data_IF_297973303042
#
_entry.id   IF_297973303042
#
_cell.length_a   1.000
_cell.length_b   1.000
_cell.length_c   1.000
_cell.angle_alpha   90.00
_cell.angle_beta   90.00
_cell.angle_gamma   90.00
#
_symmetry.space_group_name_H-M   'P 1'
#
loop_
_entity.id
_entity.type
_entity.pdbx_description
1 polymer ?
#
# COMPACT_ATOMS: atom_id res chain seq x y z
N UNK A 1 -13.58 -5.50 -10.99
CA UNK A 1 -13.46 -5.99 -9.57
C UNK A 1 -12.89 -5.21 -8.96
N UNK A 2 -13.53 -5.12 -7.55
CA UNK A 2 -13.11 -4.79 -6.67
C UNK A 2 -11.82 -4.58 -5.93
N UNK A 3 -10.77 -3.37 -6.07
CA UNK A 3 -9.06 -3.64 -4.91
C UNK A 3 -9.25 -3.33 -4.05
N UNK A 4 -8.50 -4.04 -2.73
CA UNK A 4 -8.24 -3.09 -1.89
C UNK A 4 -6.78 -2.77 -1.81
N UNK A 5 -6.69 -1.31 -1.92
CA UNK A 5 -5.47 -0.60 -1.92
C UNK A 5 -5.72 0.87 -0.54
N UNK A 6 -4.95 0.29 0.82
CA UNK A 6 -4.94 1.38 1.93
C UNK A 6 -3.00 1.84 2.32
N UNK A 7 -2.73 2.65 2.13
CA UNK A 7 -1.33 3.08 2.41
C UNK A 7 -1.80 4.27 3.61
N UNK A 8 -0.48 4.34 4.39
CA UNK A 8 -0.68 4.97 5.58
C UNK A 8 0.90 5.66 5.70
N UNK A 9 0.67 7.36 5.39
CA UNK A 9 2.16 8.08 5.63
C UNK A 9 2.45 9.05 6.76
N UNK A 10 3.08 9.37 6.84
CA UNK A 10 3.33 10.65 7.81
C UNK A 10 4.26 11.68 7.06
N UNK A 11 3.14 13.24 6.82
CA UNK A 11 3.73 14.46 6.31
C UNK A 11 4.76 15.10 7.69
N UNK A 12 6.36 14.99 7.16
CA UNK A 12 7.13 15.54 8.52
C UNK A 12 7.90 16.87 7.93
N UNK A 13 7.95 17.27 8.54
CA UNK A 13 8.91 18.57 8.38
C UNK A 13 10.35 18.06 8.14
N UNK A 14 10.70 16.99 8.75
CA UNK A 14 12.30 16.72 9.01
C UNK A 14 12.42 16.14 7.67
N UNK A 15 11.25 15.74 6.61
CA UNK A 15 11.43 14.88 5.59
C UNK A 15 11.25 16.24 4.41
N UNK A 16 11.29 17.45 4.82
CA UNK A 16 11.03 19.02 3.53
C UNK A 16 9.52 18.86 3.58
N UNK A 17 8.67 18.21 3.94
CA UNK A 17 7.49 18.30 3.82
C UNK A 17 6.43 19.59 4.69
N UNK A 18 5.64 20.26 4.14
CA UNK A 18 4.76 20.99 4.63
C UNK A 18 2.74 20.85 4.08
N UNK A 19 2.33 20.43 5.84
CA UNK A 19 1.10 20.28 5.28
C UNK A 19 0.31 20.99 4.85
N UNK A 20 0.58 22.36 4.45
CA UNK A 20 -0.16 23.56 3.72
C UNK A 20 -0.05 23.10 2.29
N UNK A 21 1.47 22.94 1.70
CA UNK A 21 1.63 22.36 0.64
C UNK A 21 1.31 21.27 0.19
N UNK A 22 0.94 20.16 1.05
CA UNK A 22 0.53 18.49 0.60
C UNK A 22 -1.24 18.96 0.72
N UNK A 23 -1.78 19.93 1.18
CA UNK A 23 -3.03 19.70 1.03
C UNK A 23 -3.17 20.61 -0.18
N UNK A 24 -2.31 21.62 -0.49
CA UNK A 24 -2.54 22.59 -1.44
C UNK A 24 -2.65 21.97 -2.96
N UNK A 25 -1.46 20.40 -2.90
CA UNK A 25 -1.60 20.40 -3.70
C UNK A 25 -2.73 18.78 -4.29
N UNK A 26 -2.98 18.26 -3.03
CA UNK A 26 -4.10 17.11 -3.59
C UNK A 26 -5.43 17.90 -3.27
N UNK A 27 -6.14 19.22 -3.04
CA UNK A 27 -7.09 19.80 -3.41
C UNK A 27 -7.03 20.77 -4.64
N UNK A 28 -6.15 20.52 -5.27
CA UNK A 28 -5.81 21.42 -6.42
C UNK A 28 -6.04 23.23 -6.19
N UNK A 29 -5.88 23.46 -5.25
CA UNK A 29 -6.03 24.91 -4.67
C UNK A 29 -4.59 25.65 -4.33
N UNK A 30 -4.94 26.96 -4.65
CA UNK A 30 -3.94 27.96 -3.95
C UNK A 30 -3.52 28.38 -2.39
N UNK A 31 -2.99 28.22 -1.60
CA UNK A 31 -2.64 28.25 -0.65
C UNK A 31 -1.48 28.87 -0.13
N UNK A 32 -1.26 30.09 0.80
CA UNK A 32 -0.22 30.51 1.06
C UNK A 32 0.17 30.07 2.64
N UNK A 33 1.53 29.31 2.56
CA UNK A 33 1.71 28.94 3.70
C UNK A 33 2.52 30.25 4.51
N UNK A 34 1.95 30.33 5.99
CA UNK A 34 2.40 31.75 6.51
C UNK A 34 3.48 31.52 7.25
N UNK A 35 3.75 30.13 7.86
CA UNK A 35 5.30 29.80 8.41
C UNK A 35 6.44 30.11 7.33
N UNK A 36 6.30 29.80 5.79
CA UNK A 36 8.09 29.66 5.21
C UNK A 36 7.64 30.57 4.24
N UNK A 37 6.25 31.90 3.79
CA UNK A 37 6.67 32.70 3.50
C UNK A 37 5.54 32.19 1.64
N UNK A 38 5.17 31.02 1.72
CA UNK A 38 5.50 30.17 0.33
C UNK A 38 4.23 29.99 -0.42
N UNK A 39 3.52 30.52 -1.51
CA UNK A 39 2.65 30.28 -1.80
C UNK A 39 2.53 29.09 -3.12
N UNK A 40 1.72 27.89 -2.35
CA UNK A 40 1.58 26.72 -3.27
C UNK A 40 0.20 27.05 -4.43
N UNK A 41 0.64 26.83 -5.67
CA UNK A 41 -0.68 26.65 -6.20
C UNK A 41 -0.55 26.20 -7.58
N UNK A 42 -1.61 25.20 -7.12
CA UNK A 42 -2.00 24.26 -7.97
C UNK A 42 -3.23 24.04 -8.45
N UNK A 43 -3.87 25.06 -8.88
CA UNK A 43 -5.22 25.24 -9.37
C UNK A 43 -5.52 24.70 -10.46
N UNK A 44 -4.02 24.36 -11.62
CA UNK A 44 -4.48 23.55 -12.76
C UNK A 44 -4.46 22.16 -12.36
N UNK A 45 -4.21 22.04 -11.26
CA UNK A 45 -4.17 19.87 -11.42
C UNK A 45 -5.89 19.70 -12.03
N UNK A 46 -5.60 18.26 -12.46
CA UNK A 46 -7.21 18.11 -12.88
C UNK A 46 -7.42 16.90 -11.79
N UNK A 47 -8.67 16.31 -11.85
CA UNK A 47 -9.26 15.00 -12.11
C UNK A 47 -9.32 14.77 -10.31
N UNK A 48 -9.66 16.33 -9.48
CA UNK A 48 -10.19 16.67 -8.33
C UNK A 48 -11.70 16.99 -8.39
N UNK A 49 -12.12 15.86 -7.93
CA UNK A 49 -13.96 15.36 -8.38
C UNK A 49 -14.62 15.80 -7.20
N UNK A 50 -13.68 15.39 -6.28
CA UNK A 50 -14.81 16.04 -4.76
C UNK A 50 -13.58 16.00 -3.87
N UNK A 51 -13.80 17.31 -2.91
CA UNK A 51 -13.27 17.60 -1.52
C UNK A 51 -13.97 18.13 -0.26
N UNK A 52 -13.49 17.93 0.87
CA UNK A 52 -14.49 18.18 1.89
C UNK A 52 -13.53 18.36 3.17
N UNK A 53 -13.76 19.15 3.94
CA UNK A 53 -13.66 18.89 5.60
C UNK A 53 -14.53 18.02 6.49
N UNK A 54 -13.85 17.29 7.10
CA UNK A 54 -15.15 16.23 7.88
C UNK A 54 -14.47 16.73 9.75
N UNK A 55 -15.06 17.49 10.52
CA UNK A 55 -14.30 17.52 12.42
C UNK A 55 -15.47 17.34 12.71
N UNK A 56 -15.06 16.88 13.98
CA UNK A 56 -15.72 16.86 15.28
C UNK A 56 -17.08 18.26 15.21
N UNK A 57 -18.16 18.26 15.67
CA UNK A 57 -18.94 18.91 16.11
C UNK A 57 -18.91 20.40 16.43
N UNK A 58 -17.92 20.02 18.03
CA UNK A 58 -17.38 20.97 18.75
C UNK A 58 -16.44 21.68 18.16
N UNK A 59 -15.60 21.18 16.52
CA UNK A 59 -14.54 21.79 16.24
C UNK A 59 -15.11 23.30 16.13
N UNK A 60 -13.90 24.34 16.13
CA UNK A 60 -14.16 25.56 15.61
C UNK A 60 -14.68 25.97 14.42
N UNK A 61 -15.47 26.72 14.02
CA UNK A 61 -15.75 26.86 12.35
C UNK A 61 -14.65 27.14 11.66
N UNK A 62 -13.47 27.48 11.68
CA UNK A 62 -12.27 27.74 11.18
C UNK A 62 -11.50 26.41 10.70
N UNK A 63 -11.68 25.35 11.65
CA UNK A 63 -11.59 24.12 11.04
C UNK A 63 -11.83 23.81 9.84
N UNK A 64 -13.10 24.15 9.11
CA UNK A 64 -13.54 23.53 8.02
C UNK A 64 -13.05 24.86 7.17
N UNK A 65 -12.22 25.25 7.02
CA UNK A 65 -11.29 26.15 6.05
C UNK A 65 -10.32 25.76 5.78
N UNK A 66 -9.52 25.40 4.89
CA UNK A 66 -8.34 24.51 4.74
C UNK A 66 -7.30 25.07 4.67
N UNK A 67 -7.30 26.30 4.03
CA UNK A 67 -6.27 26.94 3.95
C UNK A 67 -5.50 27.12 5.65
N UNK A 68 -6.56 27.87 6.62
CA UNK A 68 -6.81 28.25 8.01
C UNK A 68 -6.30 26.67 8.77
N UNK A 69 -7.20 25.64 8.26
CA UNK A 69 -6.78 24.41 9.35
C UNK A 69 -5.18 24.27 9.23
N UNK A 70 -4.80 24.00 7.69
CA UNK A 70 -3.42 23.80 7.62
C UNK A 70 -2.09 24.13 8.18
N UNK A 71 -2.69 26.07 8.19
CA UNK A 71 -1.70 27.13 8.62
C UNK A 71 -1.71 26.57 10.22
N UNK A 72 -3.11 26.65 10.87
CA UNK A 72 -3.05 26.49 12.46
C UNK A 72 -2.29 25.01 12.74
N UNK A 73 -2.09 24.43 12.16
CA UNK A 73 -1.04 23.00 12.41
C UNK A 73 0.51 23.42 11.79
N UNK A 74 0.78 24.25 10.98
CA UNK A 74 2.30 24.22 10.83
C UNK A 74 2.59 25.65 12.17
N UNK A 75 1.58 26.00 12.92
CA UNK A 75 1.93 27.41 13.47
C UNK A 75 2.10 26.52 14.98
N UNK A 76 1.34 25.30 15.14
CA UNK A 76 0.95 24.81 16.45
C UNK A 76 2.20 23.98 16.56
N UNK A 77 2.77 23.09 15.43
CA UNK A 77 4.03 22.21 15.37
C UNK A 77 5.14 22.62 15.62
N UNK A 78 5.76 23.48 16.61
CA UNK A 78 7.36 24.17 16.51
C UNK A 78 8.33 23.30 15.95
N UNK A 79 8.50 21.87 16.27
CA UNK A 79 9.67 21.45 16.09
C UNK A 79 10.62 21.10 14.41
N UNK A 80 11.60 21.23 14.21
CA UNK A 80 12.17 21.15 13.15
C UNK A 80 11.74 19.50 12.08
N UNK A 81 11.46 18.35 13.56
CA UNK A 81 10.92 17.75 12.85
C UNK A 81 9.43 16.75 13.38
N UNK A 82 8.75 17.76 13.57
CA UNK A 82 7.36 17.95 13.94
C UNK A 82 6.83 16.69 12.24
N UNK A 83 6.10 15.55 12.76
CA UNK A 83 4.78 15.26 12.15
C UNK A 83 3.91 16.24 12.04
N UNK A 84 3.67 16.42 11.18
CA UNK A 84 2.40 17.30 10.58
C UNK A 84 0.80 16.84 10.73
N UNK A 85 1.07 15.84 9.59
CA UNK A 85 -0.25 15.43 9.18
C UNK A 85 0.03 13.84 9.01
N UNK A 86 -0.87 13.12 9.27
CA UNK A 86 -0.95 11.57 8.55
C UNK A 86 -2.01 12.10 7.63
N UNK A 87 -1.19 10.92 6.26
CA UNK A 87 -1.91 11.04 5.35
C UNK A 87 -2.63 9.57 4.74
N UNK A 88 -3.59 9.30 4.54
CA UNK A 88 -4.32 7.30 4.41
C UNK A 88 -4.78 7.81 2.76
N UNK A 89 -4.06 7.03 1.91
CA UNK A 89 -4.81 6.76 0.60
C UNK A 89 -5.30 5.82 0.19
N UNK A 90 -6.46 5.43 -0.45
CA UNK A 90 -7.69 4.67 -0.38
C UNK A 90 -8.00 4.42 -1.60
N UNK A 91 -8.16 3.16 -2.37
CA UNK A 91 -8.12 3.16 -3.50
C UNK A 91 -9.95 2.81 -3.23
N UNK A 92 -10.94 3.32 -4.01
CA UNK A 92 -12.37 3.14 -4.22
C UNK A 92 -12.85 3.15 -5.40
N UNK A 93 -13.89 1.55 -5.48
CA UNK A 93 -14.13 0.83 -5.54
C UNK A 93 -14.57 1.18 -7.17
N UNK A 94 -14.67 0.56 -8.46
CA UNK A 94 -15.14 1.09 -9.81
C UNK A 94 -16.63 0.90 -9.99
N UNK A 95 -17.10 0.04 -9.26
CA UNK A 95 -18.37 -0.80 -9.48
C UNK A 95 -19.48 0.71 -8.37
N UNK A 96 -18.91 1.34 -7.82
CA UNK A 96 -19.12 2.24 -7.26
C UNK A 96 -19.55 3.68 -8.12
N UNK A 97 -20.80 4.23 -8.34
CA UNK A 97 -21.02 5.67 -8.61
C UNK A 97 -20.22 6.78 -7.43
N UNK A 98 -20.27 7.87 -8.22
CA UNK A 98 -19.25 9.11 -7.56
C UNK A 98 -20.44 9.07 -5.88
N UNK A 99 -21.68 9.21 -5.72
CA UNK A 99 -22.65 9.64 -4.50
C UNK A 99 -22.00 8.40 -3.40
N UNK A 100 -21.95 7.17 -3.63
CA UNK A 100 -21.67 5.98 -3.44
C UNK A 100 -20.27 5.97 -2.52
N UNK A 101 -19.03 6.77 -3.77
CA UNK A 101 -18.28 6.36 -3.15
C UNK A 101 -17.88 7.80 -2.71
N UNK A 102 -18.59 8.80 -2.35
CA UNK A 102 -18.73 9.75 -1.24
C UNK A 102 -19.25 9.65 -0.41
N UNK A 103 -20.34 8.92 0.10
CA UNK A 103 -21.30 8.16 0.96
C UNK A 103 -20.04 7.10 1.60
N UNK A 104 -19.22 6.26 0.86
CA UNK A 104 -18.32 5.12 1.62
C UNK A 104 -17.17 5.72 2.36
N UNK A 105 -16.53 6.96 2.18
CA UNK A 105 -15.52 7.47 2.85
C UNK A 105 -15.75 8.66 3.44
N UNK A 106 -16.87 9.55 3.37
CA UNK A 106 -17.95 10.12 4.60
C UNK A 106 -17.79 8.96 5.92
N UNK A 107 -18.76 8.36 5.83
CA UNK A 107 -18.75 6.99 6.62
C UNK A 107 -17.69 6.68 7.34
N UNK A 108 -17.01 5.89 6.61
CA UNK A 108 -15.58 5.58 6.67
C UNK A 108 -14.45 6.58 8.09
N UNK A 109 -14.07 7.95 7.32
CA UNK A 109 -13.80 8.65 8.02
C UNK A 109 -14.33 9.52 8.85
N UNK A 110 -15.72 9.44 9.56
CA UNK A 110 -16.37 9.61 10.16
C UNK A 110 -16.27 8.77 11.35
N UNK A 111 -16.55 7.85 11.32
CA UNK A 111 -16.69 6.13 12.24
C UNK A 111 -15.52 6.24 12.99
N UNK A 112 -13.81 5.98 12.24
CA UNK A 112 -12.60 5.40 12.42
C UNK A 112 -11.53 6.90 12.68
N UNK A 113 -11.91 8.70 11.87
CA UNK A 113 -11.43 9.55 12.61
C UNK A 113 -11.96 10.74 13.24
N UNK A 114 -12.55 10.91 12.42
CA UNK A 114 -13.45 12.35 13.40
C UNK A 114 -14.04 12.09 14.72
N UNK A 115 -14.63 10.42 15.09
CA UNK A 115 -15.18 9.83 16.67
C UNK A 115 -13.84 10.41 17.12
N UNK A 116 -12.73 9.96 17.29
CA UNK A 116 -11.50 10.31 17.79
C UNK A 116 -10.96 11.41 18.34
N UNK A 117 -12.17 12.08 17.25
CA UNK A 117 -11.48 13.80 17.87
C UNK A 117 -10.63 14.32 16.64
N UNK A 118 -9.86 13.49 15.54
CA UNK A 118 -9.59 14.00 14.13
C UNK A 118 -10.30 14.61 13.43
N UNK A 119 -9.79 15.68 12.83
CA UNK A 119 -9.89 16.47 11.70
C UNK A 119 -9.64 16.09 10.24
N UNK A 120 -10.47 15.20 9.82
CA UNK A 120 -10.19 14.71 8.02
C UNK A 120 -10.42 15.97 7.06
N UNK A 121 -9.44 16.23 5.92
CA UNK A 121 -9.21 16.97 4.84
C UNK A 121 -8.82 16.13 3.43
N UNK A 122 -10.80 15.45 3.09
CA UNK A 122 -10.45 14.64 1.98
C UNK A 122 -10.66 14.96 1.19
N UNK A 123 -9.82 14.44 -0.25
CA UNK A 123 -9.95 14.80 -1.38
C UNK A 123 -10.49 13.39 -2.59
N UNK A 124 -10.65 13.46 -3.25
CA UNK A 124 -11.20 12.20 -3.82
C UNK A 124 -10.49 12.55 -5.47
N UNK A 125 -9.77 12.15 -6.32
CA UNK A 125 -8.98 12.17 -7.41
C UNK A 125 -9.82 10.81 -8.11
N UNK A 126 -10.20 11.35 -9.53
CA UNK A 126 -10.08 10.45 -10.45
C UNK A 126 -10.31 11.59 -11.56
N UNK A 127 -9.34 10.64 -12.53
CA UNK A 127 -8.93 10.99 -14.20
C UNK A 127 -9.50 9.99 -14.94
N UNK A 128 -10.92 9.19 -14.91
CA UNK A 128 -11.47 8.18 -15.87
C UNK A 128 -10.25 7.71 -16.05
N UNK A 129 -9.28 6.88 -15.62
CA UNK A 129 -8.58 5.90 -15.79
C UNK A 129 -8.40 4.90 -15.37
N UNK A 130 -9.66 4.42 -14.61
CA UNK A 130 -9.94 3.16 -13.66
C UNK A 130 -9.57 3.01 -12.63
N UNK A 131 -8.75 4.40 -11.82
CA UNK A 131 -8.20 4.44 -10.33
C UNK A 131 -8.90 5.71 -9.54
N UNK A 132 -10.07 5.43 -9.20
CA UNK A 132 -10.77 6.73 -8.46
C UNK A 132 -10.06 6.39 -7.17
N UNK A 133 -9.41 7.66 -6.63
CA UNK A 133 -8.58 6.91 -5.15
C UNK A 133 -8.43 8.35 -4.04
N UNK A 134 -9.26 8.34 -2.94
CA UNK A 134 -9.10 9.31 -1.76
C UNK A 134 -7.71 9.42 -1.53
N UNK A 135 -7.58 10.58 -1.04
CA UNK A 135 -6.62 11.22 -0.31
C UNK A 135 -6.96 12.04 1.17
N UNK A 136 -6.68 10.71 2.52
CA UNK A 136 -7.53 11.57 3.42
C UNK A 136 -6.02 12.10 4.60
N UNK A 137 -6.00 13.36 4.59
CA UNK A 137 -4.98 14.15 5.61
C UNK A 137 -5.57 14.12 6.95
N UNK A 138 -5.21 13.26 7.75
CA UNK A 138 -5.43 13.88 9.76
C UNK A 138 -4.35 14.67 10.05
N UNK A 139 -5.49 15.69 10.88
CA UNK A 139 -4.33 15.73 12.01
C UNK A 139 -4.52 15.03 13.12
N UNK A 140 -3.40 15.34 13.37
CA UNK A 140 -2.46 14.59 14.64
C UNK A 140 -2.59 14.86 16.48
N UNK A 141 -3.90 15.84 16.37
CA UNK A 141 -4.05 16.18 17.88
C UNK A 141 -5.88 16.33 17.21
N UNK A 142 -6.03 16.02 18.57
CA UNK A 142 -7.55 16.20 18.98
C UNK A 142 -7.95 17.54 18.87
N UNK A 143 -9.50 18.13 18.38
CA UNK A 143 -10.05 19.30 18.32
C UNK A 143 -11.15 19.53 19.24
N UNK A 144 -11.08 20.73 20.17
CA UNK A 144 -12.15 20.76 20.65
C UNK A 144 -12.82 21.87 20.56
N UNK A 145 -13.61 22.76 20.97
CA UNK A 145 -13.91 24.27 20.93
C UNK A 145 -12.93 25.50 21.12
N UNK A 146 -11.71 24.80 21.97
CA UNK A 146 -11.24 26.07 22.13
C UNK A 146 -9.74 25.63 21.01
N UNK A 147 -9.96 24.57 20.32
CA UNK A 147 -9.04 24.51 19.31
C UNK A 147 -7.87 23.05 19.57
N UNK A 148 -7.12 23.14 18.90
CA UNK A 148 -6.31 21.84 18.92
C UNK A 148 -5.57 21.79 20.11
N UNK A 149 -5.77 20.69 20.71
CA UNK A 149 -5.22 20.20 22.16
C UNK A 149 -3.70 19.53 22.11
N UNK A 150 -3.58 18.98 23.21
CA UNK A 150 -2.18 18.19 23.11
C UNK A 150 -2.02 17.11 21.54
N UNK A 151 -0.92 16.51 21.38
CA UNK A 151 -0.32 15.94 20.59
C UNK A 151 -0.85 14.48 21.01
N UNK A 152 -1.77 13.34 20.00
CA UNK A 152 -1.78 12.83 20.20
C UNK A 152 -0.88 11.18 19.96
N UNK A 153 0.18 10.58 20.84
CA UNK A 153 1.22 9.85 20.19
C UNK A 153 0.60 8.23 19.89
N UNK A 154 -0.68 8.26 20.81
CA UNK A 154 -1.11 6.93 20.41
C UNK A 154 -1.42 6.11 19.18
N UNK A 155 -1.89 7.56 18.64
CA UNK A 155 -2.30 7.03 16.99
C UNK A 155 -1.36 6.35 16.21
N UNK A 156 -0.26 6.66 16.48
CA UNK A 156 1.21 5.88 15.58
C UNK A 156 1.32 4.74 16.32
N UNK A 157 0.57 4.17 17.10
CA UNK A 157 0.45 2.40 17.43
C UNK A 157 0.13 1.51 15.78
N UNK A 158 0.98 0.53 15.90
CA UNK A 158 0.57 -0.09 14.56
C UNK A 158 -0.94 -0.54 14.43
N UNK A 159 -1.19 -1.28 15.82
CA UNK A 159 -2.95 -1.71 15.69
C UNK A 159 -3.65 -0.98 14.86
N UNK A 160 -3.65 0.72 15.62
CA UNK A 160 -4.75 1.47 14.96
C UNK A 160 -4.23 1.41 13.03
N UNK A 161 -3.67 1.46 12.84
CA UNK A 161 -3.27 1.17 11.22
C UNK A 161 -3.89 -0.09 10.31
N UNK A 162 -3.89 -0.76 11.32
CA UNK A 162 -4.43 -2.98 10.94
C UNK A 162 -5.80 -2.76 11.12
N UNK A 163 -6.52 -1.54 12.30
CA UNK A 163 -7.97 -1.46 12.43
C UNK A 163 -8.05 -0.52 11.47
N UNK A 164 -7.89 0.03 10.86
CA UNK A 164 -8.54 0.75 9.90
C UNK A 164 -8.46 0.72 8.53
N UNK A 165 -7.28 -0.28 8.14
CA UNK A 165 -7.49 -1.08 7.01
C UNK A 165 -8.83 -1.97 7.76
N UNK A 166 -8.73 -2.75 8.47
CA UNK A 166 -9.60 -3.35 8.24
C UNK A 166 -11.18 -3.68 8.57
N UNK A 167 -11.50 -1.95 9.12
CA UNK A 167 -12.43 -0.97 8.96
C UNK A 167 -12.80 -0.69 7.42
N UNK A 168 -11.90 -0.35 6.67
CA UNK A 168 -11.75 -0.13 5.27
C UNK A 168 -12.35 -0.78 4.34
N UNK A 169 -11.84 -2.08 4.55
CA UNK A 169 -12.59 -3.13 3.81
C UNK A 169 -13.85 -3.65 4.23
N UNK A 170 -14.50 -3.57 5.44
CA UNK A 170 -15.45 -3.93 5.65
C UNK A 170 -16.73 -2.79 5.13
N UNK A 171 -16.37 -1.53 4.99
CA UNK A 171 -17.28 -0.74 4.59
C UNK A 171 -17.18 -0.85 3.31
N UNK A 172 -16.06 -1.31 2.48
CA UNK A 172 -16.28 -1.54 1.01
C UNK A 172 -17.12 -2.73 0.47
N UNK A 173 -16.90 -4.07 1.60
CA UNK A 173 -17.79 -4.96 1.47
C UNK A 173 -19.08 -5.11 1.60
N UNK A 174 -19.93 -3.97 2.38
CA UNK A 174 -21.19 -3.71 3.04
C UNK A 174 -21.56 -3.09 1.53
N UNK A 175 -20.88 -1.65 0.97
CA UNK A 175 -21.59 -1.27 0.08
C UNK A 175 -21.43 -1.99 -1.42
N UNK A 176 -20.27 -3.25 -1.31
CA UNK A 176 -20.69 -4.10 -2.26
C UNK A 176 -21.76 -5.23 -2.72
N UNK A 177 -22.16 -5.44 -1.03
CA UNK A 177 -23.40 -6.51 -0.80
C UNK A 177 -24.82 -5.59 -1.14
N UNK A 178 -24.85 -4.18 -0.87
CA UNK A 178 -25.91 -3.59 -1.48
C UNK A 178 -26.19 -3.41 -2.81
N UNK A 179 -25.00 -3.58 -3.25
CA UNK A 179 -25.02 -3.73 -4.59
C UNK A 179 -25.54 -5.24 -5.44
N UNK A 180 -25.78 -6.09 -4.67
CA UNK A 180 -25.87 -7.58 -4.65
C UNK A 180 -24.52 -8.18 -5.65
N UNK A 181 -23.59 -7.41 -5.19
CA UNK A 181 -21.68 -7.92 -6.23
C UNK A 181 -21.15 -8.65 -5.07
N UNK A 182 -21.24 -9.85 -5.80
CA UNK A 182 -20.62 -11.03 -4.78
C UNK A 182 -18.95 -11.00 -4.70
N UNK A 183 -18.34 -10.04 -5.11
CA UNK A 183 -16.81 -9.69 -4.67
C UNK A 183 -16.45 -9.16 -3.55
N UNK A 184 -15.60 -9.28 -2.69
CA UNK A 184 -15.43 -9.18 -1.62
C UNK A 184 -13.96 -8.76 -1.82
N UNK A 185 -13.39 -7.93 -0.82
CA UNK A 185 -11.73 -7.42 -0.37
C UNK A 185 -11.70 -7.75 1.24
N UNK A 186 -10.35 -8.11 1.15
CA UNK A 186 -9.25 -8.20 2.46
C UNK A 186 -8.40 -7.26 2.45
N UNK A 187 -8.58 -6.57 3.83
CA UNK A 187 -7.20 -6.09 3.88
C UNK A 187 -6.00 -7.07 4.65
N UNK A 188 -6.00 -8.12 4.81
CA UNK A 188 -5.05 -8.91 4.97
C UNK A 188 -4.40 -9.29 3.83
N UNK A 189 -3.07 -9.81 4.08
CA UNK A 189 -1.87 -10.56 2.95
C UNK A 189 -2.68 -11.94 2.20
N UNK A 190 -2.37 -12.66 1.39
CA UNK A 190 -2.64 -13.79 0.68
C UNK A 190 -2.46 -14.86 2.04
N UNK A 191 -1.28 -14.61 2.34
CA UNK A 191 -0.52 -15.64 3.65
C UNK A 191 -1.79 -15.50 4.75
N UNK A 192 -1.61 -14.41 5.11
CA UNK A 192 -2.52 -14.30 6.24
C UNK A 192 -4.15 -14.72 5.76
N UNK A 193 -4.42 -14.66 4.48
CA UNK A 193 -6.10 -15.17 4.40
C UNK A 193 -5.63 -16.86 4.30
N UNK A 194 -4.68 -17.90 4.42
CA UNK A 194 -4.21 -18.61 3.79
C UNK A 194 -4.61 -19.47 2.46
N UNK A 195 -4.35 -18.05 1.74
CA UNK A 195 -5.12 -18.12 -0.21
C UNK A 195 -3.27 -18.50 -0.49
N UNK A 196 -3.01 -19.40 -1.23
CA UNK A 196 -1.90 -19.99 -2.11
C UNK A 196 -1.87 -19.03 -2.85
N UNK A 197 -1.21 -17.73 -3.06
CA UNK A 197 -1.07 -16.84 -4.36
C UNK A 197 -0.41 -16.18 -4.10
N UNK A 198 0.73 -16.00 -4.99
CA UNK A 198 1.66 -14.80 -4.90
C UNK A 198 1.50 -13.76 -5.29
N UNK A 199 1.56 -12.63 -4.40
CA UNK A 199 0.86 -10.99 -4.86
C UNK A 199 2.09 -10.25 -6.02
N UNK A 200 0.86 -9.69 -6.46
CA UNK A 200 1.69 -8.82 -7.85
C UNK A 200 2.28 -7.87 -6.95
N UNK A 201 3.11 -7.23 -8.10
CA UNK A 201 4.02 -5.84 -7.49
C UNK A 201 3.64 -4.68 -7.85
N UNK A 202 3.80 -3.61 -7.51
CA UNK A 202 3.29 -2.52 -7.39
C UNK A 202 4.16 -1.77 -8.38
N UNK A 203 3.58 -1.35 -9.97
CA UNK A 203 4.42 -1.07 -11.06
C UNK A 203 4.47 0.78 -10.81
N UNK A 204 3.90 1.17 -9.99
CA UNK A 204 4.09 2.54 -10.02
C UNK A 204 3.04 3.32 -11.53
N UNK A 205 3.27 4.59 -11.43
CA UNK A 205 2.66 5.21 -12.62
C UNK A 205 3.41 5.70 -13.83
N UNK A 206 4.82 5.27 -13.43
CA UNK A 206 5.89 5.60 -14.80
C UNK A 206 5.78 3.91 -15.71
N UNK A 207 6.20 2.99 -14.90
CA UNK A 207 5.51 1.57 -15.34
C UNK A 207 4.32 1.46 -15.77
N UNK A 208 3.31 1.82 -15.49
CA UNK A 208 1.92 1.76 -16.29
C UNK A 208 1.81 2.45 -17.02
N UNK A 209 2.14 3.78 -17.63
CA UNK A 209 2.16 4.65 -18.70
C UNK A 209 3.25 4.03 -19.86
N UNK A 210 4.77 3.16 -19.31
CA UNK A 210 5.30 2.84 -20.45
C UNK A 210 4.30 1.03 -21.19
N UNK A 211 3.94 0.24 -20.48
CA UNK A 211 2.85 -0.78 -20.30
C UNK A 211 2.04 -0.58 -21.13
N UNK A 212 1.05 0.77 -20.83
CA UNK A 212 0.09 1.38 -21.50
C UNK A 212 0.56 1.63 -23.32
N UNK A 213 1.77 2.08 -23.31
CA UNK A 213 2.22 2.72 -24.77
C UNK A 213 2.97 0.92 -25.30
N UNK A 214 2.80 0.07 -24.51
CA UNK A 214 3.20 -0.84 -25.20
C UNK A 214 4.92 -1.62 -25.36
N UNK A 215 5.77 -0.75 -23.75
CA UNK A 215 6.23 -0.37 -23.57
C UNK A 215 6.73 -1.82 -22.55
N UNK A 216 7.90 -3.05 -22.89
CA UNK A 216 7.59 -3.71 -21.95
C UNK A 216 8.47 -3.42 -20.60
N UNK A 217 8.52 -3.33 -19.73
CA UNK A 217 9.01 -3.32 -18.53
C UNK A 217 9.68 -4.40 -17.52
N UNK A 218 10.58 -4.42 -16.84
CA UNK A 218 10.87 -5.42 -16.18
C UNK A 218 9.91 -5.91 -14.79
N UNK A 219 9.15 -4.79 -14.46
CA UNK A 219 8.17 -4.76 -13.11
C UNK A 219 7.19 -5.53 -13.84
N UNK A 220 6.44 -4.74 -15.47
CA UNK A 220 5.50 -6.01 -16.03
C UNK A 220 6.01 -7.14 -16.54
N UNK A 221 6.99 -7.24 -16.83
CA UNK A 221 7.28 -8.84 -16.92
C UNK A 221 7.10 -9.79 -15.38
N UNK A 222 7.42 -9.20 -14.66
CA UNK A 222 7.46 -9.65 -13.15
C UNK A 222 6.41 -10.70 -13.03
N UNK A 223 5.56 -9.02 -13.18
CA UNK A 223 3.80 -9.62 -12.74
C UNK A 223 3.33 -10.44 -13.85
N UNK A 224 3.25 -10.86 -14.91
CA UNK A 224 3.38 -11.42 -16.06
C UNK A 224 3.19 -13.28 -15.99
N UNK A 225 4.72 -13.02 -14.97
CA UNK A 225 5.09 -14.00 -14.51
C UNK A 225 4.41 -14.70 -13.07
N UNK A 226 4.20 -14.14 -12.38
CA UNK A 226 3.44 -14.33 -10.97
C UNK A 226 1.63 -14.46 -11.85
N UNK A 227 1.19 -13.94 -12.65
CA UNK A 227 0.11 -14.44 -13.17
C UNK A 227 0.00 -15.81 -13.72
N UNK A 228 1.13 -16.50 -14.14
CA UNK A 228 1.22 -17.18 -15.39
C UNK A 228 1.36 -18.63 -13.86
N UNK A 229 1.97 -18.38 -12.63
CA UNK A 229 2.15 -19.06 -11.31
C UNK A 229 0.92 -19.29 -10.69
N UNK A 230 0.37 -18.09 -10.55
CA UNK A 230 -1.12 -18.05 -9.80
C UNK A 230 -1.86 -19.12 -10.44
N UNK A 231 -1.72 -19.10 -12.03
CA UNK A 231 -2.99 -20.06 -13.18
C UNK A 231 -2.27 -21.50 -12.54
N UNK A 232 -1.14 -21.17 -12.45
CA UNK A 232 -0.99 -23.10 -12.26
C UNK A 232 -1.13 -23.26 -11.09
N UNK A 233 -1.01 -22.43 -10.00
CA UNK A 233 -1.40 -23.21 -8.65
C UNK A 233 -2.72 -22.92 -8.62
N UNK A 234 -3.73 -22.31 -8.90
CA UNK A 234 -5.03 -21.99 -8.82
C UNK A 234 -5.77 -23.62 -9.69
N UNK A 235 -5.10 -23.82 -10.92
CA UNK A 235 -5.41 -25.03 -11.57
C UNK A 235 -4.97 -26.49 -10.52
N UNK A 236 -4.00 -26.24 -10.21
CA UNK A 236 -3.39 -27.53 -9.29
C UNK A 236 -4.22 -27.54 -8.11
N UNK A 237 -4.79 -26.62 -7.65
CA UNK A 237 -5.80 -26.65 -6.15
C UNK A 237 -6.84 -27.09 -6.54
N UNK A 238 -7.17 -26.78 -7.99
CA UNK A 238 -8.60 -27.19 -8.66
C UNK A 238 -8.42 -29.06 -8.89
N UNK A 239 -7.57 -29.46 -9.18
CA UNK A 239 -7.31 -30.80 -9.40
C UNK A 239 -7.21 -31.89 -8.10
N UNK A 240 -6.43 -30.99 -6.73
CA UNK A 240 -6.52 -31.50 -5.60
C UNK A 240 -7.81 -32.00 -4.93
N UNK A 241 -8.80 -30.75 -5.29
CA UNK A 241 -10.00 -31.29 -5.04
C UNK A 241 -10.61 -31.70 -5.56
N UNK A 242 -10.84 -31.99 -6.85
CA UNK A 242 -11.43 -33.27 -7.95
C UNK A 242 -11.10 -34.62 -6.88
N UNK A 243 -9.57 -34.41 -7.18
CA UNK A 243 -9.21 -35.97 -6.42
C UNK A 243 -9.06 -36.25 -5.51
N UNK A 244 -9.66 -35.12 -3.95
CA UNK A 244 -10.73 -35.58 -2.73
C UNK A 244 -11.75 -35.72 -3.08
N UNK A 245 -12.73 -35.05 -4.10
CA UNK A 245 -13.91 -35.92 -4.46
C UNK A 245 -13.78 -37.30 -4.40
N UNK A 246 -13.05 -37.36 -5.98
CA UNK A 246 -13.14 -39.01 -5.95
C UNK A 246 -12.41 -39.92 -5.28
N UNK A 247 -12.11 -39.53 -3.93
CA UNK A 247 -11.11 -40.17 -3.50
C UNK A 247 -12.65 -40.91 -2.47
N UNK A 248 -13.89 -40.41 -1.96
CA UNK A 248 -14.76 -40.72 -1.06
C UNK A 248 -14.46 -40.04 0.20
N UNK A 249 -15.72 -39.60 0.79
CA UNK A 249 -15.52 -39.25 2.62
C UNK A 249 -15.44 -41.24 3.45
N UNK A 250 -14.02 -41.09 3.14
CA UNK A 250 -14.01 -42.10 4.33
C UNK A 250 -13.29 -41.14 5.32
N UNK A 251 -14.35 -40.93 5.85
CA UNK A 251 -13.81 -40.06 7.64
C UNK A 251 -14.31 -40.75 8.66
N UNK A 252 -13.27 -41.57 8.89
CA UNK A 252 -13.65 -42.43 10.04
C UNK A 252 -12.64 -41.41 11.07
N UNK A 253 -13.15 -40.71 11.92
CA UNK A 253 -12.28 -40.16 13.01
C UNK A 253 -11.10 -39.98 13.25
N UNK A 254 -10.07 -39.83 13.45
CA UNK A 254 -8.97 -39.46 14.24
C UNK A 254 -8.48 -37.43 13.54
N UNK A 255 -8.45 -37.24 13.96
CA UNK A 255 -7.93 -35.54 14.72
C UNK A 255 -6.30 -36.01 14.42
N UNK A 256 -5.50 -35.69 12.66
CA UNK A 256 -4.18 -35.31 13.11
C UNK A 256 -4.54 -34.42 11.92
N UNK A 257 -3.97 -33.41 11.52
CA UNK A 257 -4.49 -31.82 10.41
C UNK A 257 -2.72 -32.43 9.87
N UNK A 258 -2.61 -32.87 8.69
CA UNK A 258 -1.51 -33.51 7.53
C UNK A 258 -2.23 -33.33 6.56
N UNK A 259 -1.70 -32.51 5.40
CA UNK A 259 -2.24 -32.98 4.12
C UNK A 259 -1.38 -34.12 3.68
N UNK A 260 -1.97 -35.47 3.22
CA UNK A 260 -1.01 -36.45 2.50
C UNK A 260 -1.73 -35.98 0.95
N UNK A 261 -0.09 -35.72 0.59
CA UNK A 261 -0.31 -36.08 -1.31
C UNK A 261 0.11 -37.10 -1.52
N UNK A 262 -0.47 -38.07 -1.87
CA UNK A 262 0.91 -39.31 -2.13
C UNK A 262 1.15 -40.14 -1.16
N UNK A 263 2.42 -40.28 -1.13
CA UNK A 263 3.33 -41.20 0.25
C UNK A 263 4.09 -39.59 0.61
N UNK A 264 3.75 -38.28 0.50
CA UNK A 264 4.75 -37.28 1.04
C UNK A 264 3.48 -36.90 2.38
N UNK A 265 4.27 -36.94 3.56
CA UNK A 265 3.55 -35.85 4.77
C UNK A 265 4.37 -35.24 4.66
N UNK A 266 3.44 -33.94 5.02
CA UNK A 266 4.05 -32.12 5.19
C UNK A 266 3.79 -32.17 6.76
N UNK A 267 4.30 -32.10 7.80
CA UNK A 267 4.43 -31.76 9.32
C UNK A 267 4.55 -30.25 9.37
N UNK A 268 3.77 -29.71 9.84
CA UNK A 268 3.62 -28.47 10.51
C UNK A 268 4.69 -28.20 11.59
N UNK A 269 5.74 -27.90 11.89
CA UNK A 269 6.53 -27.58 12.97
C UNK A 269 6.54 -26.07 13.06
N UNK A 270 6.56 -24.89 14.29
CA UNK A 270 6.21 -24.26 14.17
C UNK A 270 7.82 -23.40 14.78
N UNK A 271 8.10 -22.44 13.84
CA UNK A 271 9.23 -21.68 14.00
C UNK A 271 10.79 -22.56 13.31
N UNK A 272 10.77 -22.03 11.86
CA UNK A 272 12.25 -22.22 11.41
C UNK A 272 12.59 -23.19 10.71
N UNK A 273 12.79 -22.88 9.48
CA UNK A 273 12.62 -24.07 8.01
C UNK A 273 11.79 -25.36 7.79
N UNK A 274 11.46 -25.76 7.00
CA UNK A 274 10.80 -26.11 6.64
C UNK A 274 11.19 -27.41 5.83
N UNK A 275 11.83 -28.15 6.05
CA UNK A 275 12.23 -29.87 6.08
C UNK A 275 11.18 -30.79 5.00
N UNK A 276 11.64 -31.30 4.30
CA UNK A 276 10.61 -32.15 3.60
C UNK A 276 11.30 -33.45 3.89
N UNK A 277 10.39 -34.07 4.84
CA UNK A 277 10.32 -35.84 4.92
C UNK A 277 9.66 -37.03 3.70
N UNK A 278 10.68 -37.38 3.51
CA UNK A 278 10.10 -39.07 2.33
C UNK A 278 9.94 -39.98 3.13
N UNK A 279 8.68 -40.52 3.33
CA UNK A 279 9.04 -41.34 4.52
C UNK A 279 8.56 -42.58 3.37
N UNK A 280 9.68 -43.83 4.26
CA UNK A 280 10.03 -45.27 3.33
C UNK A 280 8.75 -46.19 3.90
N UNK A 281 8.24 -46.35 2.64
CA UNK A 281 7.39 -47.86 2.73
C UNK A 281 8.00 -48.78 1.71
N UNK A 282 8.53 -50.11 2.45
CA UNK A 282 9.02 -50.79 1.73
C UNK A 282 7.44 -52.04 0.95
N UNK A 283 7.34 -51.90 0.34
CA UNK A 283 6.94 -53.02 -0.58
C UNK A 283 6.25 -52.80 -1.94
N UNK A 284 7.06 -53.18 -2.93
CA UNK A 284 6.96 -53.64 -4.21
C UNK A 284 8.18 -53.27 -5.09
N UNK A 285 9.07 -54.74 -5.60
CA UNK A 285 9.96 -54.91 -6.50
C UNK A 285 10.06 -54.56 -8.09
N UNK A 286 9.70 -53.41 -8.16
CA UNK A 286 9.22 -52.99 -9.79
C UNK A 286 9.36 -51.30 -9.81
N UNK A 287 9.30 -50.08 -8.88
CA UNK A 287 9.55 -49.26 -8.72
C UNK A 287 10.77 -48.22 -8.73
N UNK A 288 12.08 -48.49 -8.62
CA UNK A 288 12.67 -48.13 -7.45
C UNK A 288 13.40 -47.15 -8.08
N UNK A 289 13.41 -47.05 -9.97
CA UNK A 289 14.31 -46.60 -10.74
C UNK A 289 12.93 -44.93 -11.03
N UNK A 290 12.16 -45.21 -11.28
CA UNK A 290 11.04 -44.48 -11.18
C UNK A 290 11.30 -42.70 -10.17
N UNK A 291 10.71 -43.90 -9.09
CA UNK A 291 10.76 -42.90 -7.73
C UNK A 291 12.73 -42.37 -7.41
N UNK A 292 13.45 -42.77 -7.54
CA UNK A 292 14.57 -42.05 -7.52
C UNK A 292 14.95 -41.28 -8.43
N UNK A 293 14.35 -41.12 -9.40
CA UNK A 293 14.56 -40.01 -10.83
C UNK A 293 13.24 -38.74 -10.24
N UNK A 294 12.01 -39.23 -9.78
CA UNK A 294 11.17 -37.78 -9.42
C UNK A 294 11.75 -37.32 -8.37
N UNK A 295 12.68 -38.08 -7.14
CA UNK A 295 13.65 -37.70 -6.01
C UNK A 295 14.42 -36.46 -6.73
N UNK A 296 15.45 -36.88 -7.85
CA UNK A 296 16.40 -36.29 -8.39
C UNK A 296 16.04 -35.04 -8.71
N UNK A 297 15.05 -35.10 -9.88
CA UNK A 297 14.21 -34.41 -10.24
C UNK A 297 13.72 -33.29 -9.35
N UNK A 298 13.25 -33.70 -8.37
CA UNK A 298 12.43 -32.51 -7.05
C UNK A 298 13.85 -32.05 -6.31
N UNK A 299 14.98 -32.66 -6.31
CA UNK A 299 15.69 -31.64 -6.01
C UNK A 299 16.59 -30.84 -6.75
N UNK A 300 16.59 -31.29 -7.65
CA UNK A 300 17.37 -30.21 -8.70
C UNK A 300 16.40 -29.42 -8.73
N UNK A 301 14.54 -29.58 -9.08
CA UNK A 301 13.86 -27.78 -8.66
C UNK A 301 14.29 -27.26 -7.73
N UNK A 302 14.06 -27.93 -6.61
CA UNK A 302 14.43 -26.78 -5.55
C UNK A 302 15.96 -26.23 -5.31
N UNK A 303 16.80 -26.97 -5.54
CA UNK A 303 18.11 -25.83 -5.74
C UNK A 303 17.96 -25.00 -6.85
N UNK A 304 17.55 -25.14 -7.76
CA UNK A 304 16.92 -24.26 -8.97
C UNK A 304 16.54 -23.13 -8.22
N UNK A 305 15.18 -23.42 -7.55
CA UNK A 305 14.48 -22.23 -7.17
C UNK A 305 15.64 -21.15 -5.66
N UNK A 306 16.61 -22.14 -5.05
CA UNK A 306 16.92 -21.48 -3.86
C UNK A 306 18.00 -20.91 -4.84
N UNK A 307 18.59 -21.06 -5.89
CA UNK A 307 20.01 -20.34 -7.11
C UNK A 307 19.04 -19.18 -8.02
N UNK A 308 17.34 -19.25 -7.84
CA UNK A 308 17.13 -18.17 -8.61
C UNK A 308 16.55 -17.08 -7.26
N UNK A 309 16.55 -17.64 -5.95
CA UNK A 309 16.47 -16.54 -5.38
C UNK A 309 17.23 -15.73 -4.74
N UNK A 310 18.63 -16.40 -4.49
CA UNK A 310 19.56 -16.01 -4.33
C UNK A 310 19.87 -14.69 -5.25
N UNK A 311 19.95 -15.11 -6.79
CA UNK A 311 20.30 -14.10 -7.62
C UNK A 311 18.73 -12.91 -7.67
N UNK A 312 17.75 -13.23 -7.48
CA UNK A 312 17.09 -12.47 -7.16
C UNK A 312 17.34 -11.08 -6.03
N UNK A 313 17.81 -11.87 -5.05
CA UNK A 313 18.02 -11.05 -3.58
C UNK A 313 19.84 -10.34 -4.59
N UNK A 314 20.56 -10.33 -4.96
CA UNK A 314 21.66 -10.06 -4.87
C UNK A 314 20.96 -8.93 -6.54
N UNK A 315 20.36 -8.91 -7.32
CA UNK A 315 19.91 -8.04 -8.05
C UNK A 315 18.88 -7.16 -7.18
N UNK A 316 18.25 -7.26 -6.22
CA UNK A 316 17.66 -6.03 -5.45
C UNK A 316 18.68 -5.52 -4.67
N UNK A 317 19.66 -5.90 -3.89
CA UNK A 317 21.54 -5.36 -3.30
C UNK A 317 21.18 -4.21 -4.40
N UNK A 318 21.92 -4.73 -5.32
CA UNK A 318 22.58 -3.58 -6.87
C UNK A 318 21.78 -3.02 -6.93
N UNK A 319 20.71 -3.32 -7.25
CA UNK A 319 19.38 -1.87 -7.75
C UNK A 319 19.36 -1.01 -6.20
N UNK A 320 19.34 -1.65 -5.16
CA UNK A 320 19.37 -0.32 -4.14
C UNK A 320 20.62 0.55 -3.85
N UNK A 321 21.53 -0.34 -4.42
CA UNK A 321 22.80 0.78 -4.33
C UNK A 321 23.05 1.26 -5.55
N UNK A 322 22.35 1.35 -6.53
CA UNK A 322 22.40 1.69 -7.53
C UNK A 322 21.42 3.16 -7.55
N UNK A 323 20.42 3.34 -6.73
CA UNK A 323 19.43 4.14 -6.75
C UNK A 323 20.07 5.28 -5.09
N UNK A 324 20.78 4.43 -4.04
CA UNK A 324 21.44 5.44 -3.54
C UNK A 324 23.01 6.39 -4.16
N UNK A 325 23.45 5.49 -4.75
CA UNK A 325 24.77 5.95 -5.59
C UNK A 325 23.90 7.33 -6.76
N UNK A 326 22.86 7.28 -7.13
CA UNK A 326 22.30 7.87 -8.30
C UNK A 326 21.81 8.91 -7.51
N UNK A 327 20.69 8.80 -6.31
CA UNK A 327 20.41 9.68 -5.37
C UNK A 327 21.45 10.53 -4.90
N UNK A 328 22.52 10.11 -4.56
CA UNK A 328 23.81 11.35 -4.12
C UNK A 328 24.29 12.32 -5.09
N UNK A 329 24.08 11.59 -6.34
CA UNK A 329 24.41 12.20 -7.40
C UNK A 329 23.78 13.46 -8.10
N UNK A 330 22.49 13.10 -7.87
CA UNK A 330 20.98 14.20 -8.13
C UNK A 330 21.53 15.15 -6.82
N UNK A 331 21.73 15.04 -5.68
CA UNK A 331 21.53 15.76 -4.77
C UNK A 331 23.01 16.43 -5.12
N UNK A 332 24.02 15.67 -5.46
CA UNK A 332 25.52 16.48 -5.54
C UNK A 332 25.19 18.23 -6.42
N UNK A 333 24.39 17.16 -7.89
CA UNK A 333 24.60 18.26 -8.81
C UNK A 333 23.56 19.69 -8.49
N UNK A 334 22.11 19.20 -7.63
CA UNK A 334 21.33 20.13 -7.09
C UNK A 334 21.95 21.09 -6.10
N UNK A 335 22.93 20.61 -5.53
CA UNK A 335 23.67 21.69 -4.70
C UNK A 335 24.78 22.33 -5.24
N UNK A 336 25.31 22.05 -6.47
CA UNK A 336 26.15 22.72 -7.20
C UNK A 336 25.40 23.55 -7.92
N UNK A 337 24.52 23.58 -8.79
CA UNK A 337 23.26 24.38 -9.30
C UNK A 337 22.91 25.79 -8.30
N UNK A 338 22.43 25.46 -7.08
CA UNK A 338 22.16 26.12 -5.95
C UNK A 338 23.65 27.44 -5.22
N UNK A 339 24.53 26.58 -5.33
CA UNK A 339 25.41 27.53 -5.09
C UNK A 339 26.17 28.03 -6.35
N UNK A 340 25.88 28.07 -7.63
CA UNK A 340 26.47 28.87 -8.64
C UNK A 340 25.34 30.39 -8.85
N UNK A 341 23.93 29.67 -8.28
CA UNK A 341 22.91 30.67 -8.20
C UNK A 341 23.03 31.76 -7.35
N UNK A 342 23.55 31.19 -6.35
CA UNK A 342 23.99 32.53 -5.46
C UNK A 342 25.03 32.94 -5.56
N UNK A 343 25.88 32.50 -6.39
CA UNK A 343 27.26 33.35 -7.20
C UNK A 343 26.71 34.40 -8.38
N UNK A 344 25.89 33.79 -9.14
CA UNK A 344 25.46 34.74 -9.94
C UNK A 344 24.32 35.68 -9.33
N UNK A 345 23.70 36.30 -8.15
CA UNK A 345 23.37 36.82 -7.51
C UNK A 345 23.93 37.47 -6.43
N UNK A 346 25.18 37.30 -6.27
CA UNK A 346 26.49 38.07 -5.93
C UNK A 346 27.15 39.07 -6.49
N UNK A 347 26.99 38.37 -8.07
CA UNK A 347 28.18 39.46 -8.82
C UNK A 347 27.03 40.64 -9.15
N UNK A 348 26.03 40.28 -9.47
CA UNK A 348 24.91 41.06 -9.66
C UNK A 348 24.51 42.60 -8.93
N UNK A 349 24.93 42.09 -7.44
CA UNK A 349 25.04 43.16 -6.67
C UNK A 349 26.41 43.89 -6.30
N UNK A 350 27.50 43.42 -7.05
CA UNK A 350 28.73 44.13 -6.87
C UNK A 350 28.93 45.34 -8.48
N UNK A 351 27.36 44.84 -9.37
CA UNK A 351 27.82 45.84 -10.38
C UNK A 351 26.88 46.87 -10.59
N UNK A 352 26.09 47.15 -9.38
CA UNK A 352 24.77 48.22 -9.31
C UNK A 352 25.30 49.24 -8.32
N UNK A 353 26.10 49.30 -7.78
CA UNK A 353 26.46 50.60 -6.68
C UNK A 353 27.84 51.56 -8.13
#
# INVERSE_FOLDING_TARGET
MAIFHSSSQIISRSKGKSSVGASAYRSGEKIYNERDGIEHDYRRKKGVVFKEILAPENAPTWAKNRARLWNEVEKIEKRKDSQLAREINIALPIEFDREKQIKLVREYINENFVSMGMIADVVIHDTDNGNPHAHIMLTMREINEDGFGKKNRDWNNRVYIEKWRAELANHINRGLEELGISERVDHRSYEEQGIEKIPTKHEGYIVRAMERRGIETDRGNENREIEKDNKIIELANKQIEVIREMQGDERDGNENNGIRIGNVRVAEESKGDRELFIGDRSNSKESGADDERIRAEGRAYLEKLRKDREVAEQREREAREFEERYGREIEGRRREEERNRRYEKSDDYEMGM
#
